data_IF_868908671104
#
_entry.id   IF_868908671104
#
_cell.length_a   1.000
_cell.length_b   1.000
_cell.length_c   1.000
_cell.angle_alpha   90.00
_cell.angle_beta   90.00
_cell.angle_gamma   90.00
#
_symmetry.space_group_name_H-M   'P 1'
#
loop_
_entity.id
_entity.type
_entity.pdbx_description
1 polymer ?
#
# COMPACT_ATOMS: atom_id res chain seq x y z
N UNK A 1 12.94 -14.54 23.62
CA UNK A 1 11.92 -13.67 23.22
C UNK A 1 12.63 -12.76 23.04
N UNK A 2 13.48 -12.40 21.77
CA UNK A 2 13.81 -11.10 21.29
C UNK A 2 13.09 -9.93 21.78
N UNK A 3 14.23 -8.85 21.94
CA UNK A 3 13.79 -7.31 22.41
C UNK A 3 13.95 -6.01 22.08
N UNK A 4 14.39 -5.66 20.99
CA UNK A 4 14.96 -4.67 20.90
C UNK A 4 15.21 -3.30 21.72
N UNK A 5 16.58 -3.05 21.70
CA UNK A 5 17.06 -1.62 22.32
C UNK A 5 16.67 -0.37 22.09
N UNK A 6 15.83 0.01 21.29
CA UNK A 6 15.53 1.41 20.67
C UNK A 6 14.15 1.28 20.78
N UNK A 7 13.00 2.00 21.55
CA UNK A 7 11.61 1.93 22.11
C UNK A 7 10.54 2.14 21.18
N UNK A 8 11.23 2.50 19.97
CA UNK A 8 10.38 2.44 18.76
C UNK A 8 10.66 1.07 18.03
N UNK A 9 11.71 0.55 18.42
CA UNK A 9 11.69 -0.74 17.16
C UNK A 9 10.97 -1.83 17.65
N UNK A 10 10.18 -1.92 18.83
CA UNK A 10 9.13 -3.46 19.06
C UNK A 10 7.87 -2.79 19.02
N UNK A 11 7.16 -2.93 18.18
CA UNK A 11 5.87 -3.70 18.11
C UNK A 11 5.84 -4.91 16.92
N UNK A 12 4.76 -6.05 16.84
CA UNK A 12 4.71 -7.02 15.94
C UNK A 12 4.31 -6.39 14.98
N UNK A 13 4.38 -5.33 14.34
CA UNK A 13 3.69 -3.97 13.30
C UNK A 13 4.34 -3.73 12.22
N UNK A 14 5.68 -3.51 12.29
CA UNK A 14 6.53 -2.88 11.15
C UNK A 14 7.68 -2.88 11.44
N UNK A 15 8.84 -3.77 11.57
CA UNK A 15 9.84 -4.12 11.82
C UNK A 15 10.34 -3.97 10.24
N UNK A 16 11.07 -2.34 10.23
CA UNK A 16 11.98 -1.96 8.82
C UNK A 16 10.92 -0.93 8.13
N UNK A 17 10.39 -0.14 8.54
CA UNK A 17 9.74 0.50 7.51
C UNK A 17 10.37 2.32 7.83
N UNK A 18 11.58 2.63 7.34
CA UNK A 18 11.95 3.59 7.31
C UNK A 18 11.51 4.43 6.35
N UNK A 19 10.90 5.80 6.67
CA UNK A 19 9.78 6.61 5.67
C UNK A 19 10.77 7.24 4.45
N UNK A 20 12.65 7.65 4.98
CA UNK A 20 13.02 7.90 4.23
C UNK A 20 13.57 6.80 3.43
N UNK A 21 13.50 5.65 3.17
CA UNK A 21 13.99 4.59 1.95
C UNK A 21 12.76 4.90 1.16
N UNK A 22 13.70 4.92 -0.18
CA UNK A 22 13.25 4.74 -1.74
C UNK A 22 12.29 3.55 -1.68
N UNK A 23 10.98 3.90 -2.18
CA UNK A 23 9.70 2.85 -2.19
C UNK A 23 9.82 1.65 -3.26
N UNK A 24 10.95 2.38 -4.37
CA UNK A 24 11.68 1.41 -5.07
C UNK A 24 12.63 0.90 -4.94
N UNK A 25 13.49 0.22 -4.11
CA UNK A 25 14.77 -0.01 -3.54
C UNK A 25 14.24 -1.28 -2.37
N UNK A 26 14.79 -2.13 -2.16
CA UNK A 26 15.28 -3.06 -1.31
C UNK A 26 16.71 -3.09 -0.39
N UNK A 27 16.22 -3.20 0.67
CA UNK A 27 17.19 -2.77 1.42
C UNK A 27 16.97 -4.04 2.74
N UNK A 28 18.46 -4.30 3.13
CA UNK A 28 18.63 -5.34 4.05
C UNK A 28 18.89 -4.72 5.50
N UNK A 29 18.39 -5.42 6.51
CA UNK A 29 18.23 -4.68 7.79
C UNK A 29 19.16 -6.61 8.51
N UNK A 30 20.50 -5.48 8.54
CA UNK A 30 21.53 -6.42 9.35
C UNK A 30 21.41 -7.19 10.78
N UNK A 31 21.02 -8.11 10.63
CA UNK A 31 21.63 -8.99 11.91
C UNK A 31 22.20 -10.71 11.98
N UNK A 32 22.46 -10.50 13.23
CA UNK A 32 23.71 -11.34 12.70
C UNK A 32 23.19 -13.47 12.76
N UNK A 33 22.15 -13.15 13.29
CA UNK A 33 21.03 -14.66 13.22
C UNK A 33 19.96 -14.47 12.18
N UNK A 34 19.23 -13.15 12.46
CA UNK A 34 18.29 -13.14 11.27
C UNK A 34 18.33 -12.28 10.32
N UNK A 35 19.23 -12.12 9.35
CA UNK A 35 19.22 -10.73 8.20
C UNK A 35 17.54 -10.70 7.86
N UNK A 36 16.89 -9.89 7.66
CA UNK A 36 15.59 -8.91 6.56
C UNK A 36 16.04 -8.32 5.26
N UNK A 37 15.79 -9.45 4.74
CA UNK A 37 15.12 -8.25 3.15
C UNK A 37 14.08 -7.66 3.39
N UNK A 38 13.92 -6.41 3.40
CA UNK A 38 12.72 -5.26 3.69
C UNK A 38 12.51 -4.71 1.70
N UNK A 39 11.02 -4.89 1.57
CA UNK A 39 10.87 -3.86 -0.02
C UNK A 39 10.80 -2.85 0.84
N UNK A 40 10.94 -1.84 -0.19
CA UNK A 40 11.03 -0.36 0.07
C UNK A 40 10.07 0.51 -0.14
N UNK A 41 8.68 -0.41 -0.92
CA UNK A 41 7.06 0.10 -1.06
C UNK A 41 6.62 0.17 0.56
N UNK A 42 7.16 -0.99 1.26
CA UNK A 42 6.58 -0.71 2.90
C UNK A 42 6.61 0.43 3.51
N UNK A 43 7.74 1.48 2.97
CA UNK A 43 7.96 2.73 3.47
C UNK A 43 7.02 3.63 3.67
N UNK A 44 5.87 3.51 2.64
CA UNK A 44 4.44 4.22 2.81
C UNK A 44 3.26 3.99 3.85
N UNK A 45 3.77 2.77 4.27
CA UNK A 45 2.80 1.84 5.28
C UNK A 45 2.86 3.23 6.71
N UNK A 46 2.19 3.61 6.89
CA UNK A 46 2.39 4.41 8.34
C UNK A 46 0.91 3.58 9.36
N UNK A 47 1.43 3.70 10.49
CA UNK A 47 0.62 3.32 12.00
C UNK A 47 -0.58 4.51 11.69
N UNK A 48 -1.48 3.57 12.14
CA UNK A 48 -3.35 3.88 12.17
C UNK A 48 -3.90 3.39 13.20
N UNK A 49 -4.91 3.31 13.06
CA UNK A 49 -6.01 3.04 14.29
C UNK A 49 -5.31 1.74 15.41
N UNK A 50 -5.60 1.83 16.44
CA UNK A 50 -5.48 0.36 17.62
C UNK A 50 -6.59 -0.06 17.38
N UNK A 51 -5.94 -1.43 17.11
CA UNK A 51 -7.04 -2.83 17.28
C UNK A 51 -6.62 -3.77 18.53
N UNK A 52 -7.48 -4.34 19.25
CA UNK A 52 -7.56 -5.32 19.68
C UNK A 52 -7.54 -6.27 19.35
N UNK A 53 -6.19 -7.32 19.91
CA UNK A 53 -6.46 -8.91 18.73
C UNK A 53 -6.22 -9.89 19.74
N UNK A 54 -6.98 -10.83 20.30
CA UNK A 54 -6.85 -11.83 21.26
C UNK A 54 -5.80 -11.13 22.58
N UNK A 55 -6.31 -9.91 23.03
CA UNK A 55 -5.28 -9.16 23.67
C UNK A 55 -4.02 -8.66 23.82
N UNK A 56 -3.67 -8.56 22.52
CA UNK A 56 -2.70 -8.04 21.60
C UNK A 56 -3.16 -6.89 21.35
N UNK A 57 -2.49 -5.83 21.82
CA UNK A 57 -2.73 -3.86 20.94
C UNK A 57 -1.88 -4.32 19.74
N UNK A 58 -2.27 -3.97 18.46
CA UNK A 58 -1.62 -4.10 17.11
C UNK A 58 -2.22 -2.46 16.38
N UNK A 59 -1.64 -2.02 16.09
CA UNK A 59 -1.28 -0.78 14.94
C UNK A 59 -1.99 -1.27 14.00
N UNK A 60 -3.47 -1.34 13.27
CA UNK A 60 -3.40 -1.08 11.49
C UNK A 60 -2.67 0.23 10.80
N UNK A 61 -2.52 -0.74 9.55
CA UNK A 61 -1.94 0.49 8.80
C UNK A 61 -2.98 1.27 8.14
N UNK A 62 -2.39 2.77 8.10
CA UNK A 62 -3.22 3.76 7.37
C UNK A 62 -3.68 3.23 5.88
N UNK A 63 -5.30 3.67 5.82
CA UNK A 63 -5.41 2.83 4.26
C UNK A 63 -4.84 3.72 2.97
N UNK A 64 -4.45 4.67 2.99
CA UNK A 64 -3.64 5.25 1.78
C UNK A 64 -2.24 4.79 1.85
N UNK A 65 -1.28 5.10 2.49
CA UNK A 65 0.08 3.74 2.74
C UNK A 65 0.04 2.45 1.91
N UNK A 66 -0.94 1.41 2.75
CA UNK A 66 -1.26 0.26 2.23
C UNK A 66 -1.72 -0.03 1.11
N UNK A 67 -2.51 1.16 0.39
CA UNK A 67 -3.19 0.98 -1.18
C UNK A 67 -2.51 1.29 -1.77
N UNK A 68 -1.47 2.41 -1.60
CA UNK A 68 -0.04 2.83 -2.71
C UNK A 68 0.76 1.37 -2.69
N UNK A 69 0.91 1.00 -1.34
CA UNK A 69 2.52 -0.67 -1.75
C UNK A 69 1.52 -1.24 -2.54
N UNK A 70 0.49 -1.84 -2.11
CA UNK A 70 -0.77 -2.91 -3.13
C UNK A 70 -0.80 -2.46 -4.73
N UNK A 71 -0.74 -0.95 -4.92
CA UNK A 71 -0.58 -0.76 -6.44
C UNK A 71 0.98 -0.55 -7.22
N UNK A 72 1.75 -0.49 -6.17
CA UNK A 72 3.04 -0.15 -6.94
C UNK A 72 4.14 -1.03 -6.72
N UNK A 73 3.63 -2.12 -5.68
CA UNK A 73 4.76 -3.44 -4.96
C UNK A 73 4.64 -4.25 -6.59
N UNK A 74 5.68 -4.82 -7.65
CA UNK A 74 5.66 -5.79 -8.79
C UNK A 74 5.08 -7.35 -8.37
N UNK A 75 4.17 -7.37 -8.79
CA UNK A 75 3.52 -8.69 -8.32
C UNK A 75 2.55 -9.53 -9.53
N UNK A 76 3.21 -10.50 -9.87
CA UNK A 76 2.50 -10.90 -11.22
C UNK A 76 1.62 -12.52 -11.33
N UNK A 77 0.90 -12.48 -12.10
CA UNK A 77 -0.23 -13.81 -11.73
C UNK A 77 -1.18 -13.58 -11.21
N UNK A 78 -1.79 -14.84 -10.44
CA UNK A 78 -2.52 -14.88 -9.84
C UNK A 78 -2.58 -14.44 -8.24
N UNK A 79 -1.34 -13.97 -7.81
CA UNK A 79 -0.90 -13.40 -6.83
C UNK A 79 -1.17 -11.94 -6.77
N UNK A 80 -0.54 -11.41 -7.98
CA UNK A 80 -0.68 -10.18 -8.21
C UNK A 80 -2.18 -9.81 -8.44
N UNK A 81 -3.20 -10.52 -8.94
CA UNK A 81 -4.56 -10.41 -9.28
C UNK A 81 -5.19 -10.18 -8.15
N UNK A 82 -4.87 -11.10 -6.84
CA UNK A 82 -5.32 -11.09 -5.70
C UNK A 82 -5.09 -10.11 -4.66
N UNK A 83 -4.12 -9.64 -5.06
CA UNK A 83 -3.22 -8.06 -4.22
C UNK A 83 -4.40 -6.86 -4.83
N UNK A 84 -4.56 -7.08 -6.10
CA UNK A 84 -5.36 -5.72 -6.56
C UNK A 84 -6.73 -5.92 -6.28
N UNK A 85 -7.39 -6.99 -5.78
CA UNK A 85 -8.93 -7.35 -5.23
C UNK A 85 -8.44 -7.04 -4.17
N UNK A 86 -7.50 -7.14 -2.91
CA UNK A 86 -7.48 -6.72 -1.83
C UNK A 86 -7.22 -4.53 -1.56
N UNK A 87 -6.48 -4.76 -3.09
CA UNK A 87 -6.23 -2.71 -2.88
C UNK A 87 -7.98 -2.44 -3.24
N UNK A 88 -8.90 -2.99 -3.75
CA UNK A 88 -9.94 -2.68 -4.20
C UNK A 88 -10.94 -2.80 -3.03
N UNK A 89 -10.74 -3.48 -1.87
CA UNK A 89 -11.40 -3.99 -0.63
C UNK A 89 -11.01 -2.60 0.11
N UNK A 90 -9.29 -2.29 0.59
CA UNK A 90 -9.52 -0.94 0.41
C UNK A 90 -9.90 0.31 0.49
N UNK A 91 -9.65 0.64 -0.96
CA UNK A 91 -11.03 1.60 -1.47
C UNK A 91 -11.88 1.30 -1.34
N UNK A 92 -12.58 0.25 -0.93
CA UNK A 92 -14.13 0.27 -0.73
C UNK A 92 -14.47 0.56 0.66
N UNK A 93 -13.35 0.53 1.61
CA UNK A 93 -13.67 0.80 3.07
C UNK A 93 -12.99 2.07 3.66
N UNK A 94 -11.99 3.20 2.20
CA UNK A 94 -11.50 4.45 2.92
C UNK A 94 -12.33 5.42 2.88
N UNK A 95 -12.56 6.23 3.62
CA UNK A 95 -12.86 7.25 3.87
C UNK A 95 -12.33 8.39 2.69
N UNK A 96 -13.00 9.84 2.94
CA UNK A 96 -12.85 11.00 1.74
C UNK A 96 -11.18 11.45 2.59
N UNK A 97 -11.28 11.40 3.92
CA UNK A 97 -9.84 11.40 4.98
C UNK A 97 -8.52 10.89 4.08
N UNK A 98 -8.88 9.48 3.83
CA UNK A 98 -7.56 8.34 3.15
C UNK A 98 -7.57 8.84 2.06
N UNK A 99 -8.69 9.05 0.77
CA UNK A 99 -8.40 9.61 -0.53
C UNK A 99 -7.72 10.57 -0.65
N UNK A 100 -7.88 11.54 0.19
CA UNK A 100 -7.13 13.24 0.17
C UNK A 100 -5.81 12.65 0.98
N UNK A 101 -5.70 11.47 1.39
CA UNK A 101 -3.89 11.19 2.19
C UNK A 101 -3.45 10.69 0.99
N UNK A 102 -3.85 9.88 0.30
CA UNK A 102 -3.81 8.68 -0.75
C UNK A 102 -3.17 9.90 -2.06
N UNK A 103 -3.82 11.01 -2.54
CA UNK A 103 -3.67 11.48 -3.43
C UNK A 103 -2.24 12.66 -2.92
N UNK A 104 -2.08 12.35 -1.43
CA UNK A 104 -0.87 13.42 -1.43
C UNK A 104 -0.01 12.77 -1.60
N UNK A 105 0.42 11.56 -0.85
CA UNK A 105 1.32 10.78 -0.85
C UNK A 105 1.71 9.72 -2.64
N UNK A 106 0.22 9.45 -3.37
CA UNK A 106 0.82 9.24 -4.55
C UNK A 106 1.57 10.66 -5.33
N UNK A 107 1.26 11.69 -5.26
CA UNK A 107 2.18 13.29 -5.63
C UNK A 107 3.56 12.97 -5.20
N UNK A 108 3.65 12.37 -4.12
CA UNK A 108 5.32 12.94 -3.81
C UNK A 108 5.55 11.27 -4.76
N UNK A 109 5.40 10.46 -5.22
CA UNK A 109 5.78 8.77 -5.20
C UNK A 109 6.89 9.90 -7.04
N UNK A 110 7.88 9.00 -7.00
CA UNK A 110 8.54 9.37 -8.48
C UNK A 110 7.60 9.28 -9.78
N UNK A 111 7.66 9.76 -11.09
CA UNK A 111 6.78 9.61 -12.01
C UNK A 111 6.84 7.98 -12.46
N UNK A 112 7.82 6.82 -12.40
CA UNK A 112 7.61 6.02 -12.58
C UNK A 112 6.77 4.83 -11.61
N UNK A 113 6.74 5.28 -10.23
CA UNK A 113 6.01 4.69 -9.32
C UNK A 113 4.57 5.40 -9.17
N UNK A 114 4.40 6.51 -10.00
CA UNK A 114 3.04 6.97 -10.40
C UNK A 114 2.64 5.82 -11.50
N UNK A 115 3.28 6.23 -12.37
CA UNK A 115 2.32 5.14 -13.86
C UNK A 115 2.60 3.58 -13.21
N UNK A 116 3.30 2.69 -12.44
CA UNK A 116 2.54 1.78 -11.89
C UNK A 116 1.53 1.44 -11.13
N UNK A 117 1.29 2.39 -10.32
CA UNK A 117 0.05 2.69 -9.36
C UNK A 117 -1.29 2.52 -10.47
N UNK A 118 -0.81 3.58 -11.44
CA UNK A 118 -2.32 4.04 -12.07
C UNK A 118 -2.33 2.58 -13.54
N UNK A 119 -1.38 2.45 -13.70
CA UNK A 119 -1.25 0.97 -14.69
C UNK A 119 -2.04 -0.43 -14.05
N UNK A 120 -1.51 -0.47 -12.26
CA UNK A 120 -2.36 -1.37 -11.67
C UNK A 120 -4.01 -1.06 -11.34
N UNK A 121 -4.24 0.44 -11.59
CA UNK A 121 -5.93 0.72 -11.18
C UNK A 121 -6.53 0.50 -12.48
N UNK A 122 -5.45 0.60 -13.45
CA UNK A 122 -6.33 0.32 -14.59
C UNK A 122 -6.55 -1.04 -15.05
N UNK A 123 -5.52 -2.04 -14.61
CA UNK A 123 -5.86 -3.66 -14.39
C UNK A 123 -6.89 -3.89 -13.68
N UNK A 124 -7.11 -3.63 -12.32
CA UNK A 124 -8.11 -3.63 -11.20
C UNK A 124 -8.98 -3.42 -12.08
N UNK A 125 -9.61 -2.39 -12.79
CA UNK A 125 -10.91 -2.03 -13.21
C UNK A 125 -11.07 -3.22 -14.15
N UNK A 126 -10.48 -3.51 -14.78
CA UNK A 126 -10.50 -4.85 -16.09
C UNK A 126 -10.48 -6.39 -15.22
N UNK A 127 -10.50 -6.50 -14.33
CA UNK A 127 -9.97 -7.80 -13.49
C UNK A 127 -11.87 -8.75 -13.50
N UNK A 128 -11.69 -9.77 -13.52
CA UNK A 128 -13.05 -10.92 -13.60
C UNK A 128 -13.46 -10.71 -11.71
N UNK A 129 -14.67 -10.91 -11.40
CA UNK A 129 -14.67 -11.77 -10.20
C UNK A 129 -13.68 -12.71 -10.02
N UNK A 130 -13.44 -13.04 -8.18
CA UNK A 130 -12.93 -13.95 -8.25
C UNK A 130 -13.42 -14.48 -6.77
N UNK A 131 -13.73 -16.24 -6.54
CA UNK A 131 -14.46 -16.44 -5.31
C UNK A 131 -13.67 -16.08 -4.07
N UNK A 132 -14.43 -15.34 -3.03
CA UNK A 132 -13.81 -14.81 -2.24
C UNK A 132 -13.18 -13.36 -1.82
N UNK A 133 -13.37 -13.45 -2.84
CA UNK A 133 -12.27 -11.54 -3.18
C UNK A 133 -13.93 -10.52 -3.73
N UNK A 134 -12.93 -9.06 -3.40
CA UNK A 134 -14.12 -8.24 -3.59
C UNK A 134 -14.42 -8.19 -5.24
N UNK A 135 -15.33 -8.26 -5.70
CA UNK A 135 -15.87 -7.85 -7.09
C UNK A 135 -15.70 -6.08 -7.69
N UNK A 136 -14.68 -6.30 -8.99
CA UNK A 136 -14.77 -4.84 -9.22
C UNK A 136 -15.60 -4.83 -10.29
N UNK A 137 -16.84 -5.06 -10.48
CA UNK A 137 -17.32 -4.77 -11.57
C UNK A 137 -18.64 -3.59 -11.51
N UNK A 138 -18.57 -3.46 -9.58
CA UNK A 138 -19.31 -2.40 -9.37
C UNK A 138 -18.65 -1.08 -9.23
N UNK A 139 -17.63 -1.10 -9.25
CA UNK A 139 -16.80 0.05 -8.79
C UNK A 139 -15.58 0.53 -10.11
N UNK A 140 -15.89 0.33 -11.47
CA UNK A 140 -15.13 0.35 -12.17
C UNK A 140 -15.79 2.27 -12.35
N UNK A 141 -17.05 2.84 -12.09
CA UNK A 141 -16.97 4.37 -12.33
C UNK A 141 -16.12 4.85 -11.42
N UNK A 142 -16.01 4.53 -9.65
CA UNK A 142 -15.17 4.56 -8.70
C UNK A 142 -13.63 5.01 -9.00
N UNK A 143 -13.28 3.36 -9.69
CA UNK A 143 -11.79 3.50 -9.77
C UNK A 143 -11.07 4.79 -11.18
N UNK A 144 -12.83 4.69 -11.75
CA UNK A 144 -12.19 5.69 -13.23
C UNK A 144 -11.87 7.22 -12.54
N UNK A 145 -12.70 7.25 -11.57
CA UNK A 145 -12.82 8.53 -10.90
C UNK A 145 -11.68 9.20 -10.29
N UNK A 146 -10.95 8.29 -9.61
CA UNK A 146 -10.11 8.10 -8.84
C UNK A 146 -8.84 8.41 -9.58
N UNK A 147 -8.50 7.70 -10.76
CA UNK A 147 -7.74 7.93 -11.79
C UNK A 147 -7.88 9.49 -12.33
N UNK A 148 -8.34 9.56 -12.64
CA UNK A 148 -8.91 11.33 -13.22
C UNK A 148 -8.29 12.15 -12.10
N UNK A 149 -8.66 11.83 -11.41
CA UNK A 149 -8.60 12.82 -9.98
C UNK A 149 -6.83 12.96 -9.57
N UNK A 150 -6.11 11.63 -9.64
CA UNK A 150 -4.84 11.28 -9.38
C UNK A 150 -4.10 11.92 -10.92
N UNK A 151 -4.65 11.89 -11.80
CA UNK A 151 -3.92 12.43 -13.34
C UNK A 151 -4.12 13.84 -13.08
N UNK A 152 -5.19 14.28 -12.92
CA UNK A 152 -5.27 16.34 -12.40
C UNK A 152 -4.68 16.72 -11.96
N UNK A 153 -3.95 16.30 -10.71
CA UNK A 153 -2.54 16.50 -10.04
C UNK A 153 -1.29 16.43 -10.37
N UNK A 154 -1.08 15.79 -11.37
CA UNK A 154 0.54 15.47 -12.20
C UNK A 154 0.98 16.34 -12.64
N UNK A 155 1.76 17.42 -11.99
CA UNK A 155 2.76 17.88 -13.02
C UNK A 155 3.44 17.84 -14.01
N UNK A 156 3.57 16.43 -14.40
CA UNK A 156 4.44 15.90 -15.18
C UNK A 156 3.85 15.21 -16.70
N UNK A 157 2.28 15.55 -16.84
CA UNK A 157 1.56 15.51 -18.33
C UNK A 157 1.76 16.60 -18.98
N UNK A 158 2.00 16.76 -20.15
CA UNK A 158 2.05 17.55 -21.10
C UNK A 158 0.64 18.29 -21.22
#
# INVERSE_FOLDING_TARGET
MWTPRSPGLLELNFVGMDPAQDPAEAYVLEDDRLPLLVFGALSLVVAGARIDVEGTRLSLPRPAGLLLEKLITDRTGEKGERDLLVALGLLATAGPGDLEELEQVYRRLRPELRHAARSNLTILSLLAPRDGMPDPRPWRAELAALMRRLETGDPGLP
#
